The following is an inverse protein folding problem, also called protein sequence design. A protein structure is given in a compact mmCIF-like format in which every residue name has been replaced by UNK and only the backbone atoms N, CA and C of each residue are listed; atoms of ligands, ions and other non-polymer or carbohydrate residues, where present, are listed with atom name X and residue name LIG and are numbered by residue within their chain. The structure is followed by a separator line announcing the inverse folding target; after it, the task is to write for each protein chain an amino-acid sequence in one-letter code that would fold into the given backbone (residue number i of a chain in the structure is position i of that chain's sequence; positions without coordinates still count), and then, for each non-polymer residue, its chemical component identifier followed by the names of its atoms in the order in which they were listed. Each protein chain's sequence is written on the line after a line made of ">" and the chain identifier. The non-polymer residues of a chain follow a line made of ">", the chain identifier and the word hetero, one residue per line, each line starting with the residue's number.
data_IF_723715937655
#
_entry.id   IF_723715937655
#
_cell.length_a   1.000
_cell.length_b   1.000
_cell.length_c   1.000
_cell.angle_alpha   90.00
_cell.angle_beta   90.00
_cell.angle_gamma   90.00
#
_symmetry.space_group_name_H-M   'P 1'
#
loop_
_entity.id
_entity.type
_entity.pdbx_description
1 polymer ?
#
# COMPACT_ATOMS: atom_id res chain seq x y z
N UNK A 1 0.62 -39.24 34.97
CA UNK A 1 0.56 -38.09 35.28
C UNK A 1 1.15 -36.80 34.73
N UNK A 2 1.34 -36.27 34.05
CA UNK A 2 2.21 -34.72 33.88
C UNK A 2 1.49 -33.77 33.70
N UNK A 3 1.63 -32.48 34.30
CA UNK A 3 0.59 -31.21 34.12
C UNK A 3 -0.07 -31.47 32.95
N UNK A 4 -1.67 -31.06 33.50
CA UNK A 4 -2.57 -30.02 32.74
C UNK A 4 -2.44 -28.40 32.95
N UNK A 5 -2.70 -27.71 31.81
CA UNK A 5 -2.32 -26.48 31.87
C UNK A 5 -3.66 -25.74 31.15
N UNK A 6 -4.67 -25.99 32.28
CA UNK A 6 -6.16 -24.97 31.45
C UNK A 6 -5.55 -23.69 31.39
N UNK A 7 -6.16 -22.82 30.69
CA UNK A 7 -6.09 -21.59 30.72
C UNK A 7 -7.36 -21.14 30.01
N UNK A 8 -8.92 -21.29 30.79
CA UNK A 8 -9.79 -20.63 30.66
C UNK A 8 -9.24 -18.51 30.13
N UNK A 9 -9.58 -18.31 28.76
CA UNK A 9 -9.92 -17.19 28.57
C UNK A 9 -11.48 -16.98 27.75
N UNK A 10 -12.79 -16.45 28.79
CA UNK A 10 -14.14 -16.46 28.79
C UNK A 10 -13.82 -14.70 27.85
N UNK A 11 -14.72 -15.39 26.43
CA UNK A 11 -14.90 -14.31 25.29
C UNK A 11 -14.14 -13.89 24.32
N UNK A 12 -13.77 -14.94 23.82
CA UNK A 12 -13.59 -14.57 22.10
C UNK A 12 -15.17 -14.43 21.67
N UNK A 13 -15.46 -13.21 21.26
CA UNK A 13 -16.74 -13.30 20.52
C UNK A 13 -16.65 -13.50 19.30
N UNK A 14 -16.82 -15.00 18.55
CA UNK A 14 -16.82 -14.90 17.45
C UNK A 14 -18.31 -14.61 16.59
N UNK A 15 -17.41 -13.70 15.70
CA UNK A 15 -18.74 -12.98 14.76
C UNK A 15 -18.47 -13.81 13.60
N UNK A 16 -19.47 -14.49 13.49
CA UNK A 16 -19.77 -15.42 12.13
C UNK A 16 -19.91 -14.00 10.98
N UNK A 17 -19.24 -13.83 10.18
CA UNK A 17 -19.55 -12.85 9.16
C UNK A 17 -20.08 -14.02 7.86
N UNK A 18 -21.20 -13.62 8.24
CA UNK A 18 -21.83 -14.63 6.78
C UNK A 18 -21.40 -13.63 5.53
N UNK A 19 -20.31 -14.33 4.81
CA UNK A 19 -20.55 -13.86 3.19
C UNK A 19 -21.34 -14.47 2.20
N UNK A 20 -22.48 -14.17 1.99
CA UNK A 20 -23.19 -14.46 0.77
C UNK A 20 -22.37 -14.61 -0.36
N UNK A 21 -22.67 -15.69 -0.95
CA UNK A 21 -21.76 -16.38 -1.88
C UNK A 21 -21.89 -15.26 -3.78
N UNK A 22 -21.60 -13.92 -3.21
CA UNK A 22 -21.43 -13.17 -4.18
C UNK A 22 -19.37 -14.22 -4.87
N UNK A 23 -19.42 -14.35 -6.16
CA UNK A 23 -18.84 -14.80 -6.77
C UNK A 23 -17.54 -14.63 -6.74
N UNK A 24 -16.77 -15.40 -5.79
CA UNK A 24 -15.74 -14.44 -5.93
C UNK A 24 -14.88 -15.19 -7.31
N UNK A 25 -14.36 -13.34 -8.06
CA UNK A 25 -13.60 -13.56 -9.01
C UNK A 25 -12.55 -14.19 -8.10
N UNK A 26 -12.09 -15.38 -8.82
CA UNK A 26 -11.32 -16.48 -8.29
C UNK A 26 -10.43 -15.63 -9.17
N UNK A 27 -9.89 -14.24 -8.83
CA UNK A 27 -8.17 -14.23 -9.78
C UNK A 27 -7.52 -15.12 -9.42
N UNK A 28 -7.09 -16.18 -10.36
CA UNK A 28 -5.78 -16.84 -9.71
C UNK A 28 -4.39 -15.43 -10.09
N UNK A 29 -4.33 -14.91 -8.99
CA UNK A 29 -3.14 -14.50 -9.19
C UNK A 29 -2.30 -15.25 -9.27
N UNK A 30 -1.68 -15.99 -10.64
CA UNK A 30 -1.16 -17.04 -11.17
C UNK A 30 0.31 -16.65 -11.64
N UNK A 31 0.64 -14.91 -11.04
CA UNK A 31 1.78 -14.13 -10.79
C UNK A 31 2.22 -15.32 -9.54
N UNK A 32 2.80 -16.21 -9.87
CA UNK A 32 3.81 -17.14 -9.21
C UNK A 32 4.88 -16.43 -9.86
N UNK A 33 5.51 -15.30 -9.65
CA UNK A 33 6.69 -14.76 -9.86
C UNK A 33 8.11 -15.93 -10.07
N UNK A 34 8.06 -16.93 -10.68
CA UNK A 34 9.13 -17.30 -10.42
C UNK A 34 10.60 -16.11 -10.48
N UNK A 35 11.09 -16.75 -9.82
CA UNK A 35 12.46 -15.62 -9.13
C UNK A 35 13.79 -15.90 -10.86
N UNK A 36 12.97 -16.54 -11.60
CA UNK A 36 14.20 -17.20 -12.30
C UNK A 36 13.40 -16.25 -14.03
N UNK A 37 11.83 -15.68 -13.99
CA UNK A 37 11.47 -14.64 -14.85
C UNK A 37 11.83 -13.32 -14.30
N UNK A 38 12.78 -13.31 -13.77
CA UNK A 38 13.24 -11.60 -13.58
C UNK A 38 13.51 -11.01 -14.54
N UNK A 39 13.49 -11.69 -15.72
CA UNK A 39 14.87 -11.25 -17.17
C UNK A 39 13.83 -10.48 -17.99
N UNK A 40 12.24 -10.88 -18.04
CA UNK A 40 12.02 -10.07 -19.22
C UNK A 40 11.18 -8.81 -19.08
N UNK A 41 10.82 -8.95 -17.48
CA UNK A 41 10.18 -7.30 -17.87
C UNK A 41 11.58 -6.66 -17.20
N UNK A 42 12.13 -7.20 -16.05
CA UNK A 42 13.61 -5.76 -16.42
C UNK A 42 14.06 -5.42 -17.20
N UNK A 43 14.78 -5.95 -18.19
CA UNK A 43 15.07 -6.28 -19.53
C UNK A 43 14.50 -5.04 -20.10
N UNK A 44 12.90 -5.58 -20.03
CA UNK A 44 12.15 -4.56 -21.08
C UNK A 44 12.12 -3.13 -20.68
N UNK A 45 11.77 -2.75 -18.98
CA UNK A 45 12.01 -1.84 -18.17
C UNK A 45 12.98 -1.08 -18.69
N UNK A 46 14.48 -1.53 -18.35
CA UNK A 46 15.51 -0.79 -18.82
C UNK A 46 15.80 -0.27 -20.47
N UNK A 47 15.08 -1.19 -21.21
CA UNK A 47 15.25 -1.01 -22.90
C UNK A 47 14.01 0.29 -22.77
N UNK A 48 13.32 0.35 -22.23
CA UNK A 48 12.36 1.58 -22.09
C UNK A 48 12.84 2.58 -21.56
N UNK A 49 13.34 2.68 -20.44
CA UNK A 49 14.33 3.85 -19.84
C UNK A 49 14.89 4.38 -21.01
N UNK A 50 16.11 3.15 -21.08
CA UNK A 50 17.01 4.12 -22.37
C UNK A 50 16.85 4.30 -23.77
N UNK A 51 15.36 4.30 -24.17
CA UNK A 51 14.46 4.24 -25.16
C UNK A 51 14.13 6.12 -24.98
N UNK A 52 13.69 5.79 -23.90
CA UNK A 52 13.18 7.60 -23.42
C UNK A 52 13.92 8.42 -23.36
N UNK A 53 14.93 7.89 -22.50
CA UNK A 53 16.50 8.99 -22.39
C UNK A 53 16.91 9.44 -23.89
N UNK A 54 17.24 8.76 -24.59
CA UNK A 54 17.45 9.08 -25.89
C UNK A 54 16.64 9.82 -27.13
N UNK A 55 15.78 9.56 -26.65
CA UNK A 55 14.46 10.50 -27.27
C UNK A 55 14.71 11.58 -26.74
N UNK A 56 15.51 12.07 -25.98
CA UNK A 56 14.57 13.25 -24.92
C UNK A 56 13.76 13.59 -24.42
N UNK A 57 12.92 12.70 -24.03
CA UNK A 57 11.08 12.70 -23.61
C UNK A 57 11.31 12.85 -21.67
N UNK A 58 12.45 12.36 -21.39
CA UNK A 58 12.56 12.15 -19.85
C UNK A 58 14.31 12.33 -19.66
N UNK A 59 14.65 12.82 -18.93
CA UNK A 59 16.40 12.40 -18.65
C UNK A 59 16.53 11.64 -17.26
N UNK A 60 17.96 11.25 -17.03
CA UNK A 60 18.35 10.08 -16.12
C UNK A 60 17.81 10.67 -14.78
N UNK A 61 17.85 12.02 -14.40
CA UNK A 61 17.86 12.94 -13.16
C UNK A 61 16.00 12.92 -13.16
N UNK A 62 15.11 12.71 -13.95
CA UNK A 62 13.97 12.89 -13.70
C UNK A 62 13.29 11.81 -13.24
N UNK A 63 14.13 10.68 -13.91
CA UNK A 63 13.88 9.13 -13.19
C UNK A 63 14.34 8.87 -11.80
N UNK A 64 15.84 9.27 -11.67
CA UNK A 64 15.82 9.66 -10.45
C UNK A 64 15.12 9.57 -8.94
N UNK A 65 14.91 11.56 -9.50
CA UNK A 65 13.80 11.89 -9.14
C UNK A 65 12.46 11.08 -8.50
N UNK A 66 12.24 10.75 -9.54
CA UNK A 66 10.78 10.20 -9.17
C UNK A 66 10.59 8.55 -8.53
N UNK A 67 12.45 7.55 -8.78
CA UNK A 67 12.51 6.55 -7.44
C UNK A 67 11.93 7.71 -5.86
N UNK A 68 13.45 8.56 -5.69
CA UNK A 68 13.53 8.60 -4.81
C UNK A 68 12.03 9.65 -4.14
N UNK A 69 10.98 9.91 -4.84
CA UNK A 69 9.93 10.68 -4.64
C UNK A 69 8.72 9.66 -4.36
N UNK A 70 9.27 8.27 -4.95
CA UNK A 70 8.13 7.27 -4.48
C UNK A 70 8.74 6.78 -3.71
N UNK A 71 10.16 6.53 -2.84
CA UNK A 71 10.79 5.67 -1.88
C UNK A 71 10.50 6.61 -0.53
N UNK A 72 9.98 7.75 -0.92
CA UNK A 72 9.96 9.26 0.51
C UNK A 72 8.79 8.24 1.05
N UNK A 73 7.43 7.95 0.25
CA UNK A 73 6.27 7.56 0.50
C UNK A 73 6.24 6.63 1.64
N UNK A 74 5.96 7.05 3.07
CA UNK A 74 5.56 5.96 3.99
C UNK A 74 4.79 6.27 5.09
N UNK A 75 4.37 5.12 5.82
CA UNK A 75 3.11 5.26 6.62
C UNK A 75 3.06 6.07 7.89
N UNK A 76 4.61 7.14 7.78
CA UNK A 76 4.56 8.46 8.82
C UNK A 76 3.75 9.45 8.17
N UNK A 77 4.02 9.89 7.09
CA UNK A 77 2.57 10.67 6.01
C UNK A 77 1.26 10.26 6.61
N UNK A 78 0.80 8.96 6.77
CA UNK A 78 -0.48 9.03 7.44
C UNK A 78 -0.58 9.37 9.05
N UNK A 79 0.89 8.90 9.49
CA UNK A 79 0.41 8.89 11.02
C UNK A 79 0.30 10.70 11.34
N UNK A 80 0.84 11.37 10.86
CA UNK A 80 0.67 13.16 10.48
C UNK A 80 -0.32 13.34 10.54
N UNK A 81 -1.17 12.93 9.44
CA UNK A 81 -2.35 13.02 9.38
C UNK A 81 -3.22 12.81 10.25
N UNK A 82 -3.24 11.30 11.24
CA UNK A 82 -4.06 11.39 11.81
C UNK A 82 -4.39 12.02 13.29
N UNK A 83 -2.63 12.27 13.85
CA UNK A 83 -2.07 12.71 14.60
C UNK A 83 -2.65 14.43 15.00
N UNK A 84 -3.04 15.10 13.35
CA UNK A 84 -3.57 16.48 13.19
C UNK A 84 -5.27 16.14 13.55
N UNK A 85 -5.52 15.44 12.60
CA UNK A 85 -7.30 15.05 13.16
C UNK A 85 -7.33 15.04 14.24
N UNK A 86 -6.27 13.82 15.09
CA UNK A 86 -6.91 14.03 16.67
C UNK A 86 -7.07 15.39 17.50
N UNK A 87 -6.00 16.41 17.31
CA UNK A 87 -6.23 17.37 17.92
C UNK A 87 -6.37 18.80 17.50
N UNK A 88 -6.86 18.57 15.92
CA UNK A 88 -7.93 19.66 15.33
C UNK A 88 -9.05 18.60 14.75
N UNK A 89 -10.16 19.36 15.77
CA UNK A 89 -11.83 18.42 15.23
C UNK A 89 -12.06 19.39 13.81
N UNK A 90 -11.54 20.55 13.45
CA UNK A 90 -12.53 21.30 12.43
C UNK A 90 -11.24 20.61 11.41
N UNK A 91 -10.31 20.39 11.58
CA UNK A 91 -9.53 19.14 10.16
C UNK A 91 -9.69 17.96 10.28
N UNK A 92 -10.33 17.30 11.04
CA UNK A 92 -11.13 16.08 11.39
C UNK A 92 -12.10 15.90 10.40
N UNK A 93 -13.03 16.99 10.89
CA UNK A 93 -14.18 17.87 10.07
C UNK A 93 -14.18 17.76 8.35
N UNK A 94 -12.99 18.40 7.89
CA UNK A 94 -12.60 18.74 6.19
C UNK A 94 -11.75 17.16 6.08
N UNK A 95 -11.06 16.50 6.63
CA UNK A 95 -10.73 15.24 6.50
C UNK A 95 -12.01 14.27 5.79
N UNK A 96 -13.14 14.07 6.81
CA UNK A 96 -14.15 13.30 6.81
C UNK A 96 -15.28 13.60 5.15
N UNK A 97 -15.17 14.95 4.95
CA UNK A 97 -15.89 15.47 3.76
C UNK A 97 -15.06 15.66 2.66
N UNK A 98 -13.79 15.81 2.54
CA UNK A 98 -12.33 15.55 1.53
C UNK A 98 -11.19 15.15 1.71
N UNK A 99 -10.96 13.89 2.01
CA UNK A 99 -9.28 13.42 2.22
C UNK A 99 -8.47 14.24 1.27
N UNK A 100 -8.81 14.32 0.15
CA UNK A 100 -7.42 14.83 -1.58
C UNK A 100 -7.15 16.08 -0.41
N UNK A 101 -8.28 16.54 -0.18
CA UNK A 101 -8.10 18.41 -0.17
C UNK A 101 -7.58 18.50 1.35
N UNK A 102 -8.17 18.11 2.36
CA UNK A 102 -7.53 18.00 3.53
C UNK A 102 -6.09 17.68 3.92
N UNK A 103 -5.40 16.70 2.93
CA UNK A 103 -4.19 15.88 2.93
C UNK A 103 -3.61 17.40 2.85
N UNK A 104 -4.25 17.92 1.60
CA UNK A 104 -3.25 18.95 1.00
C UNK A 104 -2.90 20.31 1.46
N UNK A 105 -3.75 20.49 3.08
CA UNK A 105 -2.66 21.13 3.85
C UNK A 105 -1.33 21.12 4.69
N UNK A 106 -1.15 19.85 4.05
CA UNK A 106 0.32 19.31 5.04
C UNK A 106 1.50 19.49 4.37
#
# INVERSE_FOLDING_TARGET
>A
MADEHDNDNPEEIYHPHIHEEGKFLKWNDDSDHDVNETGHYELMAEAIRELLIEKEIVTADDIRANIEFMDSRGPHLGAKIVAKAWNDPEYKKRLMEDGSAAVGEL
#
